data_IF_935612609860
#
_entry.id   IF_935612609860
#
_cell.length_a   1.000
_cell.length_b   1.000
_cell.length_c   1.000
_cell.angle_alpha   90.00
_cell.angle_beta   90.00
_cell.angle_gamma   90.00
#
_symmetry.space_group_name_H-M   'P 1'
#
loop_
_entity.id
_entity.type
_entity.pdbx_description
1 polymer ?
#
# COMPACT_ATOMS: atom_id res chain seq x y z
N UNK A 1 -16.51 -1.09 -4.75
CA UNK A 1 -15.74 -1.62 -6.54
C UNK A 1 -14.36 -0.64 -6.35
N UNK A 2 -13.30 -1.18 -6.88
CA UNK A 2 -11.97 -1.12 -6.82
C UNK A 2 -11.50 -0.34 -7.33
N UNK A 3 -12.60 0.45 -8.32
CA UNK A 3 -12.49 1.08 -9.63
C UNK A 3 -11.74 2.23 -8.85
N UNK A 4 -11.41 2.94 -7.70
CA UNK A 4 -10.87 3.80 -7.10
C UNK A 4 -9.69 3.27 -7.29
N UNK A 5 -9.43 2.19 -6.94
CA UNK A 5 -7.83 1.98 -6.74
C UNK A 5 -7.27 1.75 -8.30
N UNK A 6 -7.81 0.73 -9.01
CA UNK A 6 -7.49 0.92 -10.51
C UNK A 6 -6.19 1.75 -11.49
N UNK A 7 -5.34 1.60 -11.66
CA UNK A 7 -4.40 2.27 -12.51
C UNK A 7 -3.36 3.12 -11.57
N UNK A 8 -3.62 2.98 -10.24
CA UNK A 8 -3.03 3.64 -8.90
C UNK A 8 -1.64 2.81 -9.12
N UNK A 9 -0.61 3.29 -8.50
CA UNK A 9 0.79 2.80 -8.45
C UNK A 9 1.12 2.98 -6.87
N UNK A 10 1.99 1.73 -6.43
CA UNK A 10 1.93 1.69 -5.14
C UNK A 10 3.33 1.85 -4.36
N UNK A 11 3.77 2.43 -3.21
CA UNK A 11 5.40 2.24 -2.65
C UNK A 11 4.57 1.45 -1.46
N UNK A 12 5.41 0.12 -1.21
CA UNK A 12 4.89 -0.29 0.10
C UNK A 12 6.84 -0.03 0.82
N UNK A 13 6.47 0.36 2.27
CA UNK A 13 7.47 0.96 3.30
C UNK A 13 7.19 -0.05 4.41
N UNK A 14 8.09 -0.85 4.86
CA UNK A 14 7.93 -1.84 6.36
C UNK A 14 9.22 -1.09 6.96
N UNK A 15 8.63 -0.39 8.02
CA UNK A 15 9.17 0.19 8.82
C UNK A 15 9.56 -0.37 10.46
N UNK A 16 10.55 -0.56 11.11
CA UNK A 16 10.98 -1.82 11.82
C UNK A 16 11.00 -1.24 13.30
N UNK A 17 10.53 -1.25 14.51
CA UNK A 17 10.74 -0.36 15.40
C UNK A 17 11.95 0.01 15.86
N UNK A 18 12.83 -0.66 15.33
CA UNK A 18 14.42 -0.89 16.05
C UNK A 18 15.20 -0.37 14.74
N UNK A 19 14.59 0.12 13.57
CA UNK A 19 15.58 1.06 13.01
C UNK A 19 15.15 0.93 11.83
N UNK A 20 15.67 0.90 10.35
CA UNK A 20 15.34 1.40 8.91
C UNK A 20 14.17 1.03 8.09
N UNK A 21 14.04 1.88 7.41
CA UNK A 21 12.96 1.90 6.33
C UNK A 21 13.42 0.73 5.17
N UNK A 22 12.58 -0.23 5.02
CA UNK A 22 12.40 -1.06 3.70
C UNK A 22 11.95 -0.51 3.10
N UNK A 23 12.49 -0.73 1.61
CA UNK A 23 11.46 -0.06 0.68
C UNK A 23 11.02 -2.12 -0.03
N UNK A 24 9.74 -2.23 -0.23
CA UNK A 24 9.66 -3.84 -0.75
C UNK A 24 9.08 -3.57 -2.00
N UNK A 25 8.44 -2.21 -2.02
CA UNK A 25 8.03 -1.84 -3.68
C UNK A 25 8.28 -0.42 -4.11
N UNK A 26 8.78 -0.11 -4.85
CA UNK A 26 8.31 1.42 -5.57
C UNK A 26 7.31 1.42 -6.57
N UNK A 27 6.41 2.18 -6.29
CA UNK A 27 5.45 2.76 -7.56
C UNK A 27 5.75 1.89 -8.37
N UNK A 28 4.97 0.73 -7.70
CA UNK A 28 4.50 -0.26 -9.22
C UNK A 28 3.26 -0.36 -9.05
N UNK A 29 2.14 -1.05 -10.47
CA UNK A 29 0.72 -0.99 -10.22
C UNK A 29 0.20 -1.83 -9.63
N UNK A 30 -0.69 -0.88 -9.14
CA UNK A 30 -1.47 -1.91 -8.05
C UNK A 30 -2.36 -2.80 -8.55
N UNK A 31 -2.59 -4.13 -8.34
CA UNK A 31 -3.39 -5.10 -8.85
C UNK A 31 -4.54 -4.99 -7.58
N UNK A 32 -4.52 -5.28 -6.90
CA UNK A 32 -5.61 -5.09 -6.09
C UNK A 32 -5.31 -5.02 -4.23
N UNK A 33 -6.24 -5.17 -3.07
CA UNK A 33 -6.13 -5.38 -2.06
C UNK A 33 -7.12 -6.14 -1.46
N UNK A 34 -6.52 -7.11 -0.59
CA UNK A 34 -7.55 -8.21 -0.11
C UNK A 34 -7.39 -8.79 1.03
N UNK A 35 -8.23 -9.45 1.84
CA UNK A 35 -8.14 -9.87 3.35
C UNK A 35 -8.51 -11.64 3.03
N UNK A 36 -7.14 -12.33 3.27
CA UNK A 36 -7.37 -13.59 3.78
C UNK A 36 -7.77 -14.31 5.08
N UNK A 37 -9.04 -14.17 5.77
CA UNK A 37 -9.27 -14.57 6.83
C UNK A 37 -8.86 -16.15 7.42
N UNK A 38 -8.92 -16.78 6.64
CA UNK A 38 -8.40 -17.95 6.58
C UNK A 38 -6.54 -17.54 7.12
N UNK A 39 -5.54 -17.13 6.87
CA UNK A 39 -4.70 -16.96 7.12
C UNK A 39 -3.80 -15.24 7.89
N UNK A 40 -5.35 -14.97 7.89
CA UNK A 40 -5.04 -13.52 8.87
C UNK A 40 -4.13 -12.57 8.46
N UNK A 41 -3.97 -12.30 6.92
CA UNK A 41 -3.40 -11.61 6.28
C UNK A 41 -3.71 -10.68 5.47
N UNK A 42 -3.49 -9.35 5.49
CA UNK A 42 -4.11 -8.52 4.17
C UNK A 42 -2.70 -9.09 3.25
N UNK A 43 -3.45 -9.28 1.74
CA UNK A 43 -2.82 -9.06 0.48
C UNK A 43 -2.44 -7.80 -0.13
N UNK A 44 -1.47 -7.22 -0.62
CA UNK A 44 -1.12 -6.13 -1.34
C UNK A 44 -0.76 -6.73 -2.88
N UNK A 45 -1.41 -6.88 -3.86
CA UNK A 45 -1.14 -7.09 -4.82
C UNK A 45 -0.43 -6.32 -5.84
N UNK A 46 0.68 -6.19 -6.39
CA UNK A 46 1.14 -4.97 -7.45
C UNK A 46 1.67 -6.23 -8.62
N UNK A 47 2.21 -4.94 -9.63
CA UNK A 47 2.07 -6.39 -10.90
C UNK A 47 4.08 -6.82 -10.26
N UNK A 48 4.14 -8.22 -10.47
CA UNK A 48 4.61 -8.85 -10.08
C UNK A 48 5.32 -8.81 -8.71
N UNK A 49 4.62 -8.29 -7.35
CA UNK A 49 5.03 -8.67 -6.45
C UNK A 49 3.36 -8.57 -5.60
N UNK A 50 3.61 -9.73 -4.57
CA UNK A 50 2.92 -9.94 -4.11
C UNK A 50 3.21 -9.45 -2.42
N UNK A 51 2.78 -8.80 -1.39
CA UNK A 51 3.19 -8.71 -0.06
C UNK A 51 1.94 -8.78 0.60
N UNK A 52 2.29 -9.61 1.88
CA UNK A 52 1.65 -10.01 2.96
C UNK A 52 2.01 -9.20 3.92
N UNK A 53 0.49 -9.00 4.56
CA UNK A 53 0.71 -8.56 5.67
C UNK A 53 -0.09 -9.46 7.19
N UNK A 54 0.95 -10.19 7.67
CA UNK A 54 0.57 -11.71 8.56
C UNK A 54 -0.20 -10.59 9.96
N UNK A 55 -1.68 -11.02 10.65
CA UNK A 55 -2.17 -10.70 11.77
C UNK A 55 -2.04 -9.08 11.70
N UNK A 56 -2.34 -8.35 10.76
CA UNK A 56 -2.50 -6.78 11.32
C UNK A 56 -3.74 -6.46 12.23
N UNK A 57 -3.02 -5.98 13.41
CA UNK A 57 -3.56 -5.16 14.30
C UNK A 57 -4.62 -3.80 14.45
N UNK A 58 -4.05 -2.96 13.63
CA UNK A 58 -4.10 -1.95 13.52
C UNK A 58 -4.34 -1.22 12.19
N UNK A 59 -5.37 -0.82 11.48
CA UNK A 59 -4.94 -0.27 9.65
C UNK A 59 -5.78 1.17 9.64
N UNK A 60 -4.82 1.94 9.28
CA UNK A 60 -5.35 3.71 8.92
C UNK A 60 -5.43 3.81 7.45
N UNK A 61 -6.65 4.58 7.24
CA UNK A 61 -6.44 4.98 6.01
C UNK A 61 -5.84 6.53 5.78
N UNK A 62 -6.06 7.15 4.88
CA UNK A 62 -5.74 8.55 4.61
C UNK A 62 -6.35 8.60 3.00
N UNK A 63 -7.07 10.07 3.25
CA UNK A 63 -7.73 10.26 2.07
C UNK A 63 -7.12 11.23 1.66
N UNK A 64 -6.78 11.95 0.49
CA UNK A 64 -6.72 13.29 0.26
C UNK A 64 -7.69 13.61 -0.77
N UNK A 65 -7.50 14.68 -1.45
CA UNK A 65 -8.39 15.12 -2.64
C UNK A 65 -9.09 14.21 -3.63
N UNK A 66 -7.58 13.37 -4.00
CA UNK A 66 -8.33 12.62 -5.30
C UNK A 66 -8.20 11.18 -4.60
N UNK A 67 -9.21 11.17 -3.27
CA UNK A 67 -9.17 9.70 -2.75
C UNK A 67 -8.61 9.00 -1.88
N UNK A 68 -8.24 8.34 -1.72
CA UNK A 68 -7.87 6.92 -0.73
C UNK A 68 -6.18 7.20 -1.12
N UNK A 69 -5.25 7.41 -0.87
CA UNK A 69 -4.17 8.05 -0.85
C UNK A 69 -3.15 7.25 -0.05
N UNK A 70 -3.16 6.47 1.06
CA UNK A 70 -2.65 5.84 1.58
C UNK A 70 -3.10 4.87 2.73
N UNK A 71 -2.56 4.31 2.98
CA UNK A 71 -2.87 2.84 4.14
C UNK A 71 -1.66 2.19 5.21
N UNK A 72 -1.74 2.72 6.27
CA UNK A 72 -0.60 2.30 7.28
C UNK A 72 -1.40 1.01 8.08
N UNK A 73 -0.46 0.06 8.15
CA UNK A 73 -0.77 -0.67 8.75
C UNK A 73 0.08 -1.33 9.43
N UNK A 74 -0.27 -1.60 11.29
CA UNK A 74 0.60 -2.10 12.18
C UNK A 74 0.48 -3.62 12.54
N UNK A 75 1.50 -4.24 12.43
CA UNK A 75 0.89 -5.81 12.47
C UNK A 75 1.16 -6.18 13.52
N UNK A 76 1.47 -7.75 14.56
CA UNK A 76 1.31 -8.08 15.31
C UNK A 76 2.51 -8.02 16.09
N UNK A 77 3.41 -7.95 15.46
CA UNK A 77 5.23 -7.47 16.05
C UNK A 77 5.15 -6.06 15.99
N UNK A 78 4.54 -5.00 16.00
CA UNK A 78 4.58 -3.77 15.63
C UNK A 78 5.69 -3.28 14.75
N UNK A 79 5.11 -4.13 13.72
CA UNK A 79 5.96 -3.42 12.16
C UNK A 79 4.94 -2.27 11.65
N UNK A 80 5.27 -1.12 11.42
CA UNK A 80 4.69 -0.80 10.44
C UNK A 80 4.84 -0.85 8.97
N UNK A 81 3.54 -1.29 8.33
CA UNK A 81 3.81 -1.37 7.27
C UNK A 81 3.20 -0.30 6.17
N UNK A 82 3.30 0.81 5.02
CA UNK A 82 2.92 1.91 4.94
C UNK A 82 2.90 1.62 3.03
N UNK A 83 1.56 1.58 2.69
CA UNK A 83 1.41 1.76 1.23
C UNK A 83 0.94 2.76 0.84
N UNK A 84 1.75 3.64 0.50
CA UNK A 84 1.61 4.57 -0.45
C UNK A 84 1.03 4.55 -1.73
N UNK A 85 -0.12 5.34 -2.09
CA UNK A 85 -0.51 5.78 -3.65
C UNK A 85 -0.39 7.21 -4.58
N UNK A 86 -0.47 6.50 -5.96
CA UNK A 86 -0.34 7.89 -6.67
C UNK A 86 -0.66 7.25 -7.45
N UNK A 87 -1.26 8.34 -8.25
CA UNK A 87 -2.06 8.66 -9.30
C UNK A 87 -0.81 7.35 -10.74
N UNK A 88 -1.17 6.67 -11.94
CA UNK A 88 -0.35 6.68 -12.85
C UNK A 88 0.28 7.08 -13.40
N UNK A 89 -0.78 8.56 -13.54
CA UNK A 89 0.37 9.24 -14.53
C UNK A 89 0.54 10.77 -14.22
N UNK A 90 2.02 10.71 -13.13
CA UNK A 90 2.46 11.24 -12.68
C UNK A 90 3.29 12.41 -13.52
N UNK A 91 2.84 12.42 -14.85
CA UNK A 91 3.73 13.15 -15.87
C UNK A 91 3.61 14.69 -15.24
N UNK A 92 4.80 15.45 -15.44
CA UNK A 92 4.41 16.71 -15.41
C UNK A 92 3.53 17.47 -16.27
N UNK A 93 2.53 18.39 -16.25
CA UNK A 93 1.54 18.08 -17.04
C UNK A 93 2.36 19.39 -17.97
N UNK A 94 2.36 19.14 -19.48
CA UNK A 94 3.02 20.34 -20.18
C UNK A 94 1.81 21.53 -19.68
N UNK A 95 2.12 22.04 -19.53
CA UNK A 95 0.96 22.67 -18.75
C UNK A 95 0.91 23.94 -19.85
N UNK A 96 0.55 23.59 -20.26
CA UNK A 96 0.08 24.13 -20.63
C UNK A 96 0.50 24.87 -21.03
#
# INVERSE_FOLDING_TARGET
MSSSLKGKRAKIEVVSPIDAILIKARWLPLTGIAYDSVQDALRIMLDGVDHLVFQPREMYLDFGAGGFQSLGILDQRSIWQIVSLRDPLMLPWPRR
#
